data_IF_779977221994
#
_entry.id   IF_779977221994
#
_cell.length_a   1.000
_cell.length_b   1.000
_cell.length_c   1.000
_cell.angle_alpha   90.00
_cell.angle_beta   90.00
_cell.angle_gamma   90.00
#
_symmetry.space_group_name_H-M   'P 1'
#
loop_
_entity.id
_entity.type
_entity.pdbx_description
1 polymer ?
#
# COMPACT_ATOMS: atom_id res chain seq x y z
N UNK A 1 -15.47 -3.16 -12.92
CA UNK A 1 -15.09 -2.22 -11.97
C UNK A 1 -14.64 -2.48 -10.60
N UNK A 2 -13.33 -2.20 -10.13
CA UNK A 2 -13.25 -3.28 -8.98
C UNK A 2 -12.75 -1.51 -7.94
N UNK A 3 -11.93 -1.74 -6.37
CA UNK A 3 -11.33 -0.75 -5.47
C UNK A 3 -10.79 -0.28 -6.73
N UNK A 4 -9.57 -0.85 -6.97
CA UNK A 4 -8.38 -1.02 -7.42
C UNK A 4 -8.48 0.82 -8.42
N UNK A 5 -9.68 0.30 -9.41
CA UNK A 5 -10.19 1.06 -10.26
C UNK A 5 -10.51 2.69 -9.82
N UNK A 6 -11.14 2.69 -8.51
CA UNK A 6 -11.71 4.02 -8.12
C UNK A 6 -10.28 4.65 -7.58
N UNK A 7 -9.01 3.97 -7.29
CA UNK A 7 -7.40 4.27 -6.84
C UNK A 7 -7.22 4.72 -7.58
N UNK A 8 -7.22 4.24 -9.09
CA UNK A 8 -5.95 4.88 -9.98
C UNK A 8 -6.96 6.06 -10.50
N UNK A 9 -8.62 6.20 -10.70
CA UNK A 9 -9.40 7.31 -11.22
C UNK A 9 -9.24 8.27 -10.16
N UNK A 10 -9.18 7.97 -8.86
CA UNK A 10 -8.48 8.97 -7.89
C UNK A 10 -7.82 10.09 -8.12
N UNK A 11 -6.71 8.59 -8.11
CA UNK A 11 -5.21 9.67 -8.28
C UNK A 11 -5.58 10.02 -9.72
N UNK A 12 -5.52 9.48 -10.81
CA UNK A 12 -5.72 10.73 -12.24
C UNK A 12 -6.14 11.86 -12.20
N UNK A 13 -7.45 11.98 -11.51
CA UNK A 13 -7.88 13.17 -11.32
C UNK A 13 -7.71 14.42 -10.45
N UNK A 14 -6.62 13.63 -9.41
CA UNK A 14 -5.69 14.93 -9.05
C UNK A 14 -4.29 14.86 -9.16
N UNK A 15 -4.08 14.01 -10.48
CA UNK A 15 -3.13 14.14 -11.09
C UNK A 15 -3.13 15.28 -12.32
N UNK A 16 -4.20 15.41 -12.30
CA UNK A 16 -4.76 16.75 -13.70
C UNK A 16 -5.00 17.95 -13.27
N UNK A 17 -5.70 17.84 -12.03
CA UNK A 17 -5.10 18.87 -11.25
C UNK A 17 -4.20 19.67 -10.51
N UNK A 18 -2.99 18.94 -11.09
CA UNK A 18 -1.61 19.80 -10.89
C UNK A 18 -1.30 19.51 -9.32
N UNK A 19 -1.52 18.49 -8.86
CA UNK A 19 -1.32 18.95 -7.32
C UNK A 19 0.04 17.88 -7.02
N UNK A 20 1.24 18.20 -6.16
CA UNK A 20 2.16 17.19 -6.00
C UNK A 20 2.63 16.51 -5.08
N UNK A 21 1.42 16.55 -3.78
CA UNK A 21 1.23 15.75 -2.94
C UNK A 21 -0.01 14.81 -2.98
N UNK A 22 -0.14 13.63 -3.03
CA UNK A 22 -1.57 13.07 -2.45
C UNK A 22 -1.26 12.23 -1.74
N UNK A 23 -2.50 11.98 -1.09
CA UNK A 23 -2.61 10.95 0.19
C UNK A 23 -3.86 10.46 -0.40
N UNK A 24 -3.74 8.48 -0.17
CA UNK A 24 -4.87 7.99 -0.37
C UNK A 24 -5.05 7.62 0.94
N UNK A 25 -6.60 7.06 1.39
CA UNK A 25 -7.02 7.05 2.86
C UNK A 25 -8.10 5.92 2.53
N UNK A 26 -8.54 5.32 3.48
CA UNK A 26 -10.18 5.18 3.36
C UNK A 26 -11.66 5.71 3.93
N UNK A 27 -12.41 6.26 3.18
CA UNK A 27 -13.66 6.99 3.61
C UNK A 27 -14.26 6.65 4.47
N UNK A 28 -13.72 5.54 4.97
CA UNK A 28 -14.97 4.55 6.27
C UNK A 28 -14.26 4.93 7.85
N UNK A 29 -14.12 6.00 8.03
CA UNK A 29 -13.14 6.53 9.32
C UNK A 29 -12.42 5.30 10.09
N UNK A 30 -12.18 4.68 9.22
CA UNK A 30 -10.85 3.21 9.76
C UNK A 30 -9.27 3.91 10.11
N UNK A 31 -9.18 5.40 9.10
CA UNK A 31 -7.93 5.61 8.99
C UNK A 31 -8.25 7.04 10.16
N UNK A 32 -7.66 8.11 11.17
CA UNK A 32 -7.64 8.77 11.51
C UNK A 32 -6.98 9.89 10.36
N UNK A 33 -7.66 10.94 10.51
CA UNK A 33 -7.29 12.10 9.33
C UNK A 33 -6.16 13.02 10.28
N UNK A 34 -6.01 12.92 10.96
CA UNK A 34 -5.35 13.44 12.11
C UNK A 34 -3.23 13.17 11.43
N UNK A 35 -3.58 12.23 10.99
CA UNK A 35 -2.25 11.42 10.58
C UNK A 35 -1.88 12.61 9.35
N UNK A 36 -2.76 12.90 8.47
CA UNK A 36 -2.22 13.07 7.53
C UNK A 36 -0.98 14.31 7.52
N UNK A 37 -0.95 15.48 8.16
CA UNK A 37 0.24 16.12 8.27
C UNK A 37 1.46 15.75 8.54
N UNK A 38 1.57 14.66 9.57
CA UNK A 38 2.91 13.32 9.68
C UNK A 38 3.48 13.17 8.10
N UNK A 39 2.33 12.88 7.09
CA UNK A 39 2.29 12.17 6.25
C UNK A 39 2.73 13.65 4.63
N UNK A 40 2.33 14.37 5.35
CA UNK A 40 3.03 15.62 4.23
C UNK A 40 4.51 15.70 4.91
N UNK A 41 4.10 15.94 6.13
CA UNK A 41 5.84 16.64 6.68
C UNK A 41 6.94 15.06 6.29
N UNK A 42 6.68 13.95 6.05
CA UNK A 42 7.51 13.22 5.53
C UNK A 42 7.61 13.06 3.94
N UNK A 43 6.92 13.45 2.87
CA UNK A 43 6.84 13.58 1.87
C UNK A 43 8.02 14.83 1.69
N UNK A 44 7.52 15.98 2.48
CA UNK A 44 8.62 17.61 2.08
C UNK A 44 9.63 16.82 2.84
N UNK A 45 10.02 16.47 3.78
CA UNK A 45 11.68 16.23 3.75
C UNK A 45 12.26 15.19 2.86
N UNK A 46 11.63 15.15 1.75
CA UNK A 46 12.16 14.83 0.39
C UNK A 46 12.30 12.90 0.45
N UNK A 47 11.18 12.24 1.30
CA UNK A 47 10.34 11.15 0.88
C UNK A 47 9.89 10.90 -0.78
N UNK A 48 10.06 9.78 -0.90
CA UNK A 48 8.69 9.82 -2.17
C UNK A 48 7.78 9.11 -1.98
N UNK A 49 8.15 8.50 -1.07
CA UNK A 49 6.89 7.76 -0.10
C UNK A 49 6.04 7.88 1.25
N UNK A 50 4.96 8.02 1.40
CA UNK A 50 5.15 7.61 2.76
C UNK A 50 3.55 6.50 3.15
N UNK A 51 4.30 5.42 3.94
CA UNK A 51 3.39 4.37 4.12
C UNK A 51 2.40 4.52 5.66
N UNK A 52 1.72 4.51 5.98
CA UNK A 52 1.13 4.30 7.09
C UNK A 52 1.12 3.04 7.59
N UNK A 53 1.66 2.84 8.88
CA UNK A 53 1.92 1.25 9.54
C UNK A 53 1.24 1.93 10.89
N UNK A 54 0.70 -0.08 11.24
CA UNK A 54 0.25 0.19 12.49
C UNK A 54 1.24 -0.84 13.42
N UNK A 55 2.21 -0.94 12.91
CA UNK A 55 3.10 -2.14 13.33
C UNK A 55 4.84 -1.49 14.43
N UNK A 56 4.98 0.16 14.07
CA UNK A 56 5.61 0.62 14.48
C UNK A 56 5.13 1.33 15.32
N UNK A 57 6.30 1.58 16.34
CA UNK A 57 6.09 2.53 17.74
C UNK A 57 5.08 3.56 17.46
N UNK A 58 4.20 4.14 18.14
CA UNK A 58 3.10 4.94 18.22
C UNK A 58 1.90 4.66 16.85
N UNK A 59 2.13 3.17 16.55
CA UNK A 59 0.93 2.76 15.17
C UNK A 59 -0.13 1.75 16.12
N UNK A 60 -1.17 1.24 15.80
CA UNK A 60 -2.09 0.43 16.49
C UNK A 60 -3.31 -0.12 15.69
N UNK A 61 -3.49 -1.81 16.09
CA UNK A 61 -4.75 -1.85 15.76
C UNK A 61 -5.60 -2.16 17.18
N UNK A 62 -5.81 -1.63 18.39
CA UNK A 62 -6.49 -2.02 19.29
C UNK A 62 -8.02 -2.06 19.27
N UNK A 63 -8.58 -1.81 18.24
CA UNK A 63 -9.83 -1.75 17.76
C UNK A 63 -10.11 -2.88 17.14
N UNK A 64 -9.02 -3.72 16.87
CA UNK A 64 -9.86 -4.89 16.02
C UNK A 64 -10.01 -5.95 16.14
N UNK A 65 -10.91 -6.95 15.75
CA UNK A 65 -10.84 -8.42 16.29
C UNK A 65 -9.16 -8.93 16.04
N UNK A 66 -8.85 -9.91 16.86
CA UNK A 66 -7.75 -10.74 17.05
C UNK A 66 -7.41 -11.58 15.67
N UNK A 67 -8.65 -12.09 15.39
CA UNK A 67 -8.76 -13.00 13.30
C UNK A 67 -7.94 -12.23 12.69
N UNK A 68 -8.51 -10.27 12.74
CA UNK A 68 -7.93 -9.31 11.51
C UNK A 68 -6.41 -8.96 12.10
N UNK A 69 -6.05 -8.99 13.18
CA UNK A 69 -4.63 -8.64 13.73
C UNK A 69 -3.55 -9.79 13.67
N UNK A 70 -3.94 -10.72 13.21
CA UNK A 70 -3.49 -12.19 12.70
C UNK A 70 -3.39 -12.19 11.47
N UNK A 71 -4.75 -11.95 10.70
CA UNK A 71 -4.38 -12.11 9.27
C UNK A 71 -3.52 -10.73 8.68
N UNK A 72 -3.96 -9.60 8.95
CA UNK A 72 -2.99 -8.34 8.65
C UNK A 72 -1.67 -8.67 9.02
N UNK A 73 -1.21 -9.47 10.19
CA UNK A 73 0.29 -9.50 10.27
C UNK A 73 1.21 -10.72 9.81
N UNK A 74 0.19 -11.61 9.87
CA UNK A 74 0.77 -12.81 8.90
C UNK A 74 0.77 -12.35 7.14
N UNK A 75 -0.16 -11.58 6.55
CA UNK A 75 -0.01 -11.34 5.40
C UNK A 75 1.25 -10.25 5.40
N UNK A 76 1.62 -9.34 5.89
CA UNK A 76 2.49 -8.73 6.28
C UNK A 76 4.04 -9.37 6.68
N UNK A 77 3.98 -10.54 7.03
CA UNK A 77 5.05 -11.06 6.81
C UNK A 77 5.02 -12.40 5.94
N UNK A 78 4.28 -12.82 6.00
CA UNK A 78 4.51 -13.86 4.49
C UNK A 78 4.38 -12.68 3.25
N UNK A 79 4.16 -11.65 3.08
CA UNK A 79 4.60 -10.55 1.92
C UNK A 79 6.30 -10.04 2.04
N UNK A 80 6.23 -9.69 3.01
CA UNK A 80 8.26 -9.62 4.07
C UNK A 80 9.50 -10.34 3.32
N UNK A 81 8.94 -12.11 3.18
CA UNK A 81 9.70 -13.09 3.55
C UNK A 81 9.71 -13.18 1.51
N UNK A 82 8.62 -13.44 1.19
CA UNK A 82 8.64 -13.67 -0.08
C UNK A 82 8.58 -12.76 -1.23
N UNK A 83 8.07 -11.34 -1.00
CA UNK A 83 8.99 -10.34 -2.30
C UNK A 83 10.09 -9.23 -1.28
N UNK A 84 10.74 -9.75 0.35
CA UNK A 84 11.73 -8.71 0.14
C UNK A 84 11.57 -7.31 0.78
N UNK A 85 10.69 -7.48 1.00
CA UNK A 85 10.32 -5.68 1.53
C UNK A 85 10.69 -5.60 3.29
N UNK A 86 11.17 -4.68 3.21
CA UNK A 86 11.24 -3.67 4.72
C UNK A 86 10.55 -3.04 5.58
N UNK A 87 9.24 -2.83 4.77
CA UNK A 87 8.15 -2.64 5.36
C UNK A 87 7.51 -2.93 6.63
N UNK A 88 7.40 -2.27 7.59
CA UNK A 88 6.75 -2.82 9.11
C UNK A 88 5.37 -3.67 8.85
N UNK A 89 4.39 -2.66 7.73
CA UNK A 89 3.07 -2.94 7.33
C UNK A 89 2.66 -3.09 5.97
N UNK A 90 2.23 -3.87 5.49
CA UNK A 90 2.63 -4.51 3.76
C UNK A 90 1.00 -4.03 3.46
N UNK A 91 0.03 -4.19 4.45
CA UNK A 91 -1.41 -4.10 4.26
C UNK A 91 -2.40 -2.54 4.58
N UNK A 92 -1.89 -2.14 5.04
CA UNK A 92 -2.80 -0.88 5.42
C UNK A 92 -2.70 -0.06 4.20
N UNK A 93 -4.15 0.79 3.67
CA UNK A 93 -4.83 1.57 3.13
C UNK A 93 -4.01 2.95 2.90
N UNK A 94 -3.89 3.60 3.83
CA UNK A 94 -3.30 4.54 4.27
C UNK A 94 -1.84 4.94 3.69
N UNK A 95 -1.57 5.74 2.57
CA UNK A 95 -0.37 5.97 2.01
C UNK A 95 -0.10 7.85 1.40
N UNK A 96 0.95 8.22 0.99
CA UNK A 96 0.95 9.08 0.51
C UNK A 96 2.43 9.12 -0.37
N UNK A 97 2.14 10.19 -1.69
CA UNK A 97 3.06 9.39 -2.80
C UNK A 97 3.74 11.16 -3.12
N UNK A 98 4.36 11.19 -3.69
CA UNK A 98 4.79 12.83 -5.18
C UNK A 98 4.71 12.49 -6.01
N UNK A 99 4.07 13.55 -6.52
CA UNK A 99 3.46 13.39 -8.10
C UNK A 99 4.39 12.51 -8.85
N UNK A 100 5.80 12.42 -8.93
CA UNK A 100 6.74 11.97 -10.13
C UNK A 100 6.00 9.81 -9.69
N UNK A 101 6.19 9.85 -8.43
CA UNK A 101 5.21 8.42 -8.15
C UNK A 101 3.94 8.17 -8.79
N UNK A 102 3.15 9.17 -8.42
CA UNK A 102 1.50 9.02 -8.85
C UNK A 102 1.39 8.63 -10.68
N UNK A 103 2.84 9.45 -11.15
CA UNK A 103 2.53 9.41 -12.75
C UNK A 103 3.29 8.19 -13.52
N UNK A 104 3.95 7.66 -12.04
CA UNK A 104 4.16 5.64 -12.45
C UNK A 104 2.87 5.18 -11.72
N UNK A 105 1.78 4.83 -11.07
CA UNK A 105 0.96 4.44 -10.48
C UNK A 105 -0.09 4.43 -11.78
N UNK A 106 -0.65 5.65 -12.06
CA UNK A 106 -1.30 5.47 -13.17
C UNK A 106 -1.26 5.37 -14.56
N UNK A 107 0.19 5.20 -14.68
CA UNK A 107 0.23 4.22 -15.77
C UNK A 107 0.40 2.80 -15.91
N UNK A 108 0.94 1.77 -14.90
CA UNK A 108 0.85 1.23 -14.24
C UNK A 108 -0.86 -0.17 -14.33
N UNK A 109 -0.73 -1.07 -14.47
CA UNK A 109 -1.56 -2.09 -15.20
C UNK A 109 -1.45 -2.81 -13.71
N UNK A 110 -2.13 -2.97 -12.66
CA UNK A 110 -1.85 -3.42 -11.40
C UNK A 110 -2.75 -5.04 -11.79
N UNK A 111 -2.18 -6.33 -11.00
CA UNK A 111 -2.83 -7.76 -11.21
C UNK A 111 -3.90 -7.40 -10.49
N UNK A 112 -3.61 -6.65 -9.00
CA UNK A 112 -4.74 -7.23 -8.07
C UNK A 112 -6.05 -6.45 -8.45
N UNK A 113 -7.57 -6.54 -8.07
CA UNK A 113 -8.39 -6.30 -8.28
C UNK A 113 -9.22 -5.78 -7.31
N UNK A 114 -8.31 -6.05 -5.41
CA UNK A 114 -9.14 -6.00 -3.86
C UNK A 114 -7.71 -5.40 -3.35
N UNK A 115 -7.90 -5.50 -1.66
CA UNK A 115 -7.23 -4.73 -0.88
C UNK A 115 -5.46 -5.17 -1.27
N UNK A 116 -5.35 -6.20 -1.72
CA UNK A 116 -3.82 -6.47 -2.13
C UNK A 116 -3.23 -5.49 -2.70
N UNK A 117 -3.82 -4.86 -3.66
CA UNK A 117 -3.45 -3.70 -3.90
C UNK A 117 -2.23 -3.30 -3.23
N UNK A 118 -2.71 -2.81 -2.02
CA UNK A 118 -1.58 -2.05 -1.15
C UNK A 118 -0.35 -2.85 -1.02
N UNK A 119 -0.40 -3.97 -1.11
CA UNK A 119 0.85 -5.35 -0.56
C UNK A 119 1.41 -4.68 -2.05
N UNK A 120 0.65 -5.32 -3.34
CA UNK A 120 1.26 -5.03 -4.79
C UNK A 120 2.26 -3.72 -5.08
N UNK A 121 1.62 -2.70 -4.23
CA UNK A 121 2.33 -1.20 -5.04
C UNK A 121 3.58 -1.17 -3.92
N UNK A 122 3.44 -1.34 -2.84
CA UNK A 122 4.07 -1.14 -2.20
C UNK A 122 5.54 -2.26 -2.57
N UNK A 123 5.27 -3.38 -2.72
CA UNK A 123 6.29 -4.21 -3.39
C UNK A 123 6.84 -3.47 -4.29
N UNK A 124 6.63 -3.26 -5.69
CA UNK A 124 6.76 -1.76 -6.51
C UNK A 124 7.63 -0.96 -6.21
N UNK A 125 7.42 -0.12 -4.81
CA UNK A 125 7.63 0.99 -4.75
C UNK A 125 8.80 0.84 -3.78
N UNK A 126 8.79 -0.45 -3.13
CA UNK A 126 10.38 -1.15 -2.51
C UNK A 126 11.84 -0.63 -2.63
N UNK A 127 11.96 -0.03 -3.87
CA UNK A 127 13.16 0.73 -4.26
C UNK A 127 13.51 2.31 -4.05
N UNK A 128 12.02 2.88 -3.92
CA UNK A 128 11.90 4.59 -3.80
C UNK A 128 12.33 4.84 -2.45
N UNK A 129 12.53 6.26 -1.72
CA UNK A 129 12.83 6.71 -0.79
C UNK A 129 11.50 6.75 -0.17
N UNK A 130 11.32 5.86 0.94
CA UNK A 130 10.43 6.11 2.00
C UNK A 130 10.19 6.07 3.58
N UNK A 131 9.26 6.44 4.08
CA UNK A 131 9.17 6.72 5.33
C UNK A 131 7.85 6.19 5.65
N UNK A 132 8.02 4.98 7.07
CA UNK A 132 6.26 4.72 7.90
C UNK A 132 6.40 5.40 8.53
N UNK A 133 4.83 6.22 8.25
CA UNK A 133 4.39 6.84 9.60
C UNK A 133 2.57 5.90 10.44
N UNK A 134 3.38 6.16 11.38
CA UNK A 134 2.10 5.36 12.72
C UNK A 134 1.44 5.93 12.41
N UNK A 135 -0.12 4.97 12.55
CA UNK A 135 -1.42 4.87 12.05
C UNK A 135 -2.02 4.50 12.98
N UNK A 136 -2.83 4.73 13.99
CA UNK A 136 -4.35 3.95 14.81
C UNK A 136 -5.39 3.82 13.64
N UNK A 137 -5.83 2.40 14.03
CA UNK A 137 -6.79 1.79 12.61
C UNK A 137 -8.02 1.54 13.53
N UNK A 138 -9.25 2.27 13.62
CA UNK A 138 -10.21 2.29 14.64
C UNK A 138 -11.17 1.38 13.97
N UNK A 139 -11.92 1.23 12.73
CA UNK A 139 -13.02 0.67 12.60
C UNK A 139 -12.47 -0.66 11.93
N UNK A 140 -13.32 -2.00 12.44
CA UNK A 140 -13.16 -3.35 11.63
C UNK A 140 -14.24 -2.68 10.70
N UNK A 141 -12.89 -2.93 9.39
CA UNK A 141 -13.80 -3.52 7.82
C UNK A 141 -14.99 -4.39 7.85
N UNK A 142 -15.44 -4.88 6.81
CA UNK A 142 -16.23 -5.88 6.30
C UNK A 142 -15.06 -7.13 6.53
N UNK A 143 -15.72 -8.37 6.58
CA UNK A 143 -14.57 -9.55 6.59
C UNK A 143 -14.04 -9.49 5.05
N UNK A 144 -13.08 -9.93 4.93
CA UNK A 144 -12.87 -9.95 3.67
C UNK A 144 -13.37 -11.32 2.60
N UNK A 145 -13.60 -10.54 1.69
CA UNK A 145 -14.41 -12.58 0.58
C UNK A 145 -13.27 -13.35 0.32
N UNK A 146 -13.83 -14.29 0.43
CA UNK A 146 -12.72 -15.76 -0.12
C UNK A 146 -12.32 -15.31 -1.36
N UNK A 147 -13.09 -14.58 -2.57
CA UNK A 147 -12.74 -13.91 -3.92
C UNK A 147 -11.30 -12.91 -3.60
N UNK A 148 -11.52 -11.92 -2.94
CA UNK A 148 -10.26 -11.26 -2.20
C UNK A 148 -9.12 -11.99 -1.79
N UNK A 149 -9.20 -12.70 -0.98
CA UNK A 149 -7.68 -14.10 -0.26
C UNK A 149 -7.51 -14.79 -1.69
N UNK A 150 -7.99 -15.12 -2.27
CA UNK A 150 -7.61 -16.00 -3.47
C UNK A 150 -7.12 -14.93 -4.62
N UNK A 151 -7.62 -13.98 -4.30
CA UNK A 151 -6.58 -12.39 -6.07
C UNK A 151 -5.73 -12.57 -5.09
N UNK A 152 -5.35 -12.38 -3.73
CA UNK A 152 -4.47 -12.07 -2.64
C UNK A 152 -2.94 -12.44 -3.03
N UNK A 153 -3.45 -14.48 -2.42
CA UNK A 153 -2.67 -15.26 -2.98
C UNK A 153 -1.80 -15.61 -4.39
N UNK A 154 -3.04 -15.51 -5.24
CA UNK A 154 -2.68 -15.80 -7.06
C UNK A 154 -1.29 -14.46 -7.15
N UNK A 155 -2.03 -13.32 -7.09
CA UNK A 155 -0.80 -12.26 -6.64
C UNK A 155 0.42 -12.05 -6.60
N UNK A 156 0.54 -12.56 -4.71
CA UNK A 156 2.01 -12.98 -4.55
C UNK A 156 2.53 -13.63 -4.95
N UNK A 157 2.03 -14.77 -5.28
CA UNK A 157 2.81 -15.69 -5.71
C UNK A 157 3.65 -15.60 -7.32
N UNK A 158 2.44 -14.50 -7.88
CA UNK A 158 2.83 -14.23 -9.71
C UNK A 158 4.07 -13.49 -9.05
N UNK A 159 3.95 -12.50 -8.02
CA UNK A 159 5.00 -11.69 -8.02
C UNK A 159 6.40 -12.18 -7.31
N UNK A 160 5.86 -12.84 -6.49
CA UNK A 160 7.37 -13.89 -5.90
C UNK A 160 8.26 -14.25 -7.19
N UNK A 161 7.06 -15.21 -8.29
CA UNK A 161 7.85 -15.90 -9.27
C UNK A 161 8.55 -15.22 -10.43
N UNK A 162 7.62 -13.72 -10.59
CA UNK A 162 8.30 -12.71 -11.28
C UNK A 162 9.40 -12.13 -10.79
N UNK A 163 9.88 -12.29 -9.18
CA UNK A 163 10.98 -11.65 -8.49
C UNK A 163 12.20 -12.96 -8.77
N UNK A 164 11.86 -14.30 -8.84
CA UNK A 164 12.89 -14.87 -9.00
C UNK A 164 13.19 -15.48 -10.37
N UNK A 165 12.26 -15.19 -11.36
CA UNK A 165 12.46 -15.34 -12.44
C UNK A 165 13.53 -14.31 -13.62
N UNK A 166 13.65 -12.62 -12.75
CA UNK A 166 14.63 -11.96 -13.26
C UNK A 166 13.99 -10.52 -13.07
N UNK A 167 13.25 -10.53 -11.85
CA UNK A 167 12.62 -9.39 -11.66
C UNK A 167 11.22 -8.95 -12.83
N UNK A 168 10.48 -7.81 -11.94
CA UNK A 168 9.29 -7.27 -12.54
C UNK A 168 9.60 -6.16 -13.60
N UNK A 169 9.43 -6.09 -14.66
CA UNK A 169 9.19 -4.44 -15.73
C UNK A 169 8.65 -4.13 -15.67
N UNK A 170 8.58 -3.01 -15.29
CA UNK A 170 7.27 -2.16 -15.83
C UNK A 170 7.28 -0.38 -15.04
N UNK A 171 6.48 0.69 -15.22
CA UNK A 171 6.68 1.65 -15.23
C UNK A 171 7.65 1.74 -14.03
N UNK A 172 7.44 0.91 -13.25
CA UNK A 172 8.56 1.33 -11.70
C UNK A 172 10.74 0.82 -12.17
N UNK A 173 10.64 0.51 -13.38
CA UNK A 173 11.73 -0.10 -13.57
C UNK A 173 12.13 -1.96 -13.16
N UNK A 174 13.27 -1.99 -13.38
CA UNK A 174 13.30 -3.11 -12.81
C UNK A 174 13.27 -3.45 -11.49
N UNK A 175 12.42 -4.34 -10.97
CA UNK A 175 12.33 -4.51 -9.35
C UNK A 175 13.00 -5.77 -8.96
N UNK A 176 14.38 -5.91 -9.29
CA UNK A 176 15.38 -6.74 -9.01
C UNK A 176 15.43 -7.14 -7.34
N UNK A 177 15.69 -8.68 -7.01
CA UNK A 177 15.81 -8.51 -5.91
C UNK A 177 17.43 -8.37 -4.86
#
# INVERSE_FOLDING_TARGET
KNVVDAYIKGLKVAYENNHNLFIEMDAGLSHDPRAIPMFLRVLNEGNECAFGSRFINGGSLAESPLNRVFISKFGTLLSKILLGSKLSDMTSGFQGFHRSIVYKIINHKFRSTGHFYQTELRYLLKKYRFAEVPIHYKAPSPSVSVKSINNSISTLLWLFFQKVVGGYRGPFGVVSV
#
